data_IF_853934272976
#
_entry.id   IF_853934272976
#
_cell.length_a   1.000
_cell.length_b   1.000
_cell.length_c   1.000
_cell.angle_alpha   90.00
_cell.angle_beta   90.00
_cell.angle_gamma   90.00
#
_symmetry.space_group_name_H-M   'P 1'
#
loop_
_entity.id
_entity.type
_entity.pdbx_description
1 polymer ?
#
# COMPACT_ATOMS: atom_id res chain seq x y z
N UNK A 1 33.77 74.06 6.56
CA UNK A 1 32.96 75.79 6.95
C UNK A 1 32.19 75.41 5.20
N UNK A 2 30.93 75.50 5.85
CA UNK A 2 29.81 75.78 4.62
C UNK A 2 29.33 74.73 4.07
N UNK A 3 28.00 74.59 4.65
CA UNK A 3 26.69 73.99 4.56
C UNK A 3 25.84 74.75 3.47
N UNK A 4 25.13 74.41 2.16
CA UNK A 4 23.92 74.67 1.19
C UNK A 4 23.21 73.50 0.24
N UNK A 5 22.22 72.69 0.67
CA UNK A 5 20.88 73.11 -0.27
C UNK A 5 20.44 73.04 -1.41
N UNK A 6 20.05 72.51 -2.49
CA UNK A 6 18.60 72.37 -2.40
C UNK A 6 18.15 71.56 -3.92
N UNK A 7 17.46 70.55 -3.93
CA UNK A 7 16.76 70.17 -5.33
C UNK A 7 16.96 70.63 -6.75
N UNK A 8 16.78 69.52 -7.37
CA UNK A 8 15.45 69.93 -8.56
C UNK A 8 15.24 68.55 -8.92
N UNK A 9 14.21 67.67 -9.15
CA UNK A 9 14.06 66.37 -10.06
C UNK A 9 14.45 66.18 -11.52
N UNK A 10 14.99 65.38 -12.40
CA UNK A 10 13.85 64.90 -13.50
C UNK A 10 13.97 63.35 -13.52
N UNK A 11 12.45 62.91 -13.99
CA UNK A 11 11.97 61.37 -13.98
C UNK A 11 13.12 60.95 -15.17
N UNK A 12 13.31 59.62 -15.27
CA UNK A 12 13.25 59.17 -16.24
C UNK A 12 12.70 57.64 -15.80
N UNK A 13 11.71 57.01 -16.16
CA UNK A 13 10.86 56.15 -16.09
C UNK A 13 11.63 54.91 -16.69
N UNK A 14 11.91 53.95 -16.18
CA UNK A 14 12.16 52.42 -16.90
C UNK A 14 11.89 51.05 -16.12
N UNK A 15 10.50 50.88 -16.87
CA UNK A 15 9.43 49.74 -16.47
C UNK A 15 10.31 48.63 -16.35
N UNK A 16 10.89 48.61 -15.39
CA UNK A 16 11.19 46.75 -15.08
C UNK A 16 9.89 45.90 -14.40
N UNK A 17 9.19 45.03 -15.42
CA UNK A 17 8.27 44.49 -15.26
C UNK A 17 9.06 43.25 -14.64
N UNK A 18 8.78 43.27 -13.51
CA UNK A 18 9.85 41.53 -12.64
C UNK A 18 8.29 41.12 -12.33
N UNK A 19 8.25 39.96 -13.23
CA UNK A 19 6.91 39.15 -13.04
C UNK A 19 8.00 37.90 -12.03
N UNK A 20 7.20 37.80 -11.18
CA UNK A 20 7.37 36.84 -10.06
C UNK A 20 6.49 35.92 -10.66
N UNK A 21 7.16 35.08 -11.47
CA UNK A 21 6.85 33.46 -11.35
C UNK A 21 6.46 33.06 -9.84
N UNK A 22 5.18 32.90 -9.59
CA UNK A 22 4.50 32.55 -8.38
C UNK A 22 4.46 31.20 -8.67
N UNK A 23 4.99 30.04 -8.48
CA UNK A 23 5.50 28.74 -8.58
C UNK A 23 4.77 28.24 -7.73
N UNK A 24 3.02 28.13 -7.71
CA UNK A 24 1.82 27.16 -7.18
C UNK A 24 2.72 25.56 -6.89
N UNK A 25 3.57 24.99 -6.43
CA UNK A 25 3.68 23.96 -5.52
C UNK A 25 2.11 23.24 -5.57
N UNK A 26 1.62 22.88 -6.80
CA UNK A 26 0.34 21.52 -6.15
C UNK A 26 0.89 20.33 -5.40
N UNK A 27 0.63 20.86 -3.73
CA UNK A 27 1.11 19.74 -3.30
C UNK A 27 -0.51 18.60 -3.65
N UNK A 28 0.15 17.33 -4.49
CA UNK A 28 -0.89 16.52 -4.77
C UNK A 28 -1.24 15.78 -3.76
N UNK A 29 -2.39 16.91 -2.83
CA UNK A 29 -3.44 16.29 -1.86
C UNK A 29 -4.14 14.72 -2.88
N UNK A 30 -3.45 13.40 -2.18
CA UNK A 30 -4.17 12.47 -2.67
C UNK A 30 -5.13 12.16 -2.52
N UNK A 31 -6.68 12.23 -3.48
CA UNK A 31 -7.88 12.52 -3.06
C UNK A 31 -8.11 11.26 -1.94
N UNK A 32 -8.60 11.99 -1.07
CA UNK A 32 -9.36 10.67 -0.01
C UNK A 32 -10.09 9.20 -0.82
N UNK A 33 -9.97 8.06 -0.22
CA UNK A 33 -10.49 6.95 -1.01
C UNK A 33 -12.15 7.32 -0.79
N UNK A 34 -13.08 6.96 -1.75
CA UNK A 34 -14.43 6.21 -1.09
C UNK A 34 -14.21 4.94 -0.54
N UNK A 35 -15.26 4.49 -0.20
CA UNK A 35 -15.38 2.79 0.64
C UNK A 35 -15.55 1.93 -0.17
N UNK A 36 -15.76 2.50 -1.76
CA UNK A 36 -15.57 1.60 -3.24
C UNK A 36 -14.28 1.26 -3.11
N UNK A 37 -13.39 2.46 -3.61
CA UNK A 37 -11.95 2.44 -3.52
C UNK A 37 -11.12 1.67 -2.25
N UNK A 38 -11.51 2.39 -0.88
CA UNK A 38 -11.11 1.12 -0.05
C UNK A 38 -11.65 -0.32 -0.11
N UNK A 39 -12.62 -0.65 -0.34
CA UNK A 39 -13.24 -2.40 -0.39
C UNK A 39 -12.14 -2.71 -2.07
N UNK A 40 -11.87 -1.56 -3.12
CA UNK A 40 -11.14 -2.27 -3.92
C UNK A 40 -9.75 -2.66 -3.66
N UNK A 41 -8.80 -1.98 -2.79
CA UNK A 41 -7.82 -1.73 -2.14
C UNK A 41 -7.26 -3.31 -1.28
N UNK A 42 -8.58 -2.85 -0.53
CA UNK A 42 -8.37 -3.84 0.72
C UNK A 42 -8.52 -5.56 -0.37
N UNK A 43 -8.87 -5.76 -1.09
CA UNK A 43 -9.35 -7.18 -2.29
C UNK A 43 -8.42 -7.37 -2.65
N UNK A 44 -7.72 -6.28 -3.55
CA UNK A 44 -6.61 -6.15 -4.25
C UNK A 44 -5.26 -7.06 -3.49
N UNK A 45 -5.06 -6.26 -2.28
CA UNK A 45 -4.31 -6.64 -1.32
C UNK A 45 -3.85 -8.06 -1.14
N UNK A 46 -5.72 -9.12 -0.66
CA UNK A 46 -5.55 -9.94 -0.32
C UNK A 46 -5.36 -11.22 -1.14
N UNK A 47 -5.88 -10.68 -2.70
CA UNK A 47 -5.48 -11.44 -4.33
C UNK A 47 -3.84 -11.53 -4.27
N UNK A 48 -3.05 -10.66 -3.86
CA UNK A 48 -2.32 -10.44 -4.73
C UNK A 48 -1.12 -11.19 -3.35
N UNK A 49 -1.66 -11.62 -2.08
CA UNK A 49 -0.98 -12.37 -1.12
C UNK A 49 -1.08 -13.71 -1.36
N UNK A 50 -2.48 -13.72 -1.92
CA UNK A 50 -3.02 -15.06 -2.19
C UNK A 50 -1.74 -15.88 -3.60
N UNK A 51 -1.79 -14.54 -4.47
CA UNK A 51 -1.06 -15.03 -5.58
C UNK A 51 0.51 -15.55 -4.86
N UNK A 52 1.08 -14.85 -3.93
CA UNK A 52 2.43 -15.13 -3.57
C UNK A 52 2.79 -16.29 -2.97
N UNK A 53 1.58 -16.74 -1.94
CA UNK A 53 1.34 -18.03 -1.54
C UNK A 53 1.23 -19.25 -2.87
N UNK A 54 0.14 -19.41 -3.75
CA UNK A 54 0.29 -19.77 -4.57
C UNK A 54 1.03 -20.41 -5.32
N UNK A 55 2.24 -19.28 -5.77
CA UNK A 55 3.34 -19.43 -6.01
C UNK A 55 4.51 -20.34 -5.46
N UNK A 56 4.38 -20.22 -3.87
CA UNK A 56 5.24 -20.97 -2.89
C UNK A 56 5.00 -22.39 -2.70
N UNK A 57 3.43 -22.52 -2.87
CA UNK A 57 2.71 -24.33 -3.28
C UNK A 57 3.87 -24.63 -4.40
N UNK A 58 3.51 -24.24 -5.55
CA UNK A 58 4.25 -24.41 -6.68
C UNK A 58 5.59 -24.59 -6.69
N UNK A 59 6.90 -23.87 -6.45
CA UNK A 59 8.02 -23.95 -6.29
C UNK A 59 8.86 -24.68 -4.77
N UNK A 60 7.72 -24.10 -3.95
CA UNK A 60 8.72 -24.76 -2.14
C UNK A 60 8.65 -26.51 -2.50
N UNK A 61 9.78 -27.03 -2.09
CA UNK A 61 9.63 -28.33 -1.21
C UNK A 61 9.33 -28.31 -0.01
N UNK A 62 9.89 -26.94 1.23
CA UNK A 62 10.07 -27.11 2.31
C UNK A 62 8.64 -27.31 3.32
N UNK A 63 8.73 -27.97 4.08
CA UNK A 63 7.03 -28.48 4.79
C UNK A 63 6.60 -26.90 5.62
N UNK A 64 7.51 -26.36 5.90
CA UNK A 64 6.90 -25.28 7.19
C UNK A 64 6.53 -24.14 6.29
N UNK A 65 6.94 -23.64 4.73
CA UNK A 65 6.53 -22.41 3.88
C UNK A 65 5.84 -23.32 3.10
N UNK A 66 5.50 -24.42 2.69
CA UNK A 66 4.14 -24.83 2.09
C UNK A 66 2.80 -24.69 2.98
N UNK A 67 3.03 -25.17 4.73
CA UNK A 67 1.98 -25.07 5.49
C UNK A 67 1.73 -23.52 5.26
N UNK A 68 2.94 -22.68 5.73
CA UNK A 68 2.92 -21.18 5.77
C UNK A 68 1.35 -21.07 4.84
N UNK A 69 1.94 -20.82 3.36
CA UNK A 69 1.31 -20.30 2.25
C UNK A 69 -0.33 -21.03 2.20
N UNK A 70 -0.08 -22.38 2.54
CA UNK A 70 -1.79 -22.61 2.82
C UNK A 70 -2.24 -22.13 3.69
N UNK A 71 -2.19 -21.60 5.06
CA UNK A 71 -2.67 -20.40 5.60
C UNK A 71 -2.99 -19.68 5.22
N UNK A 72 -2.11 -18.76 4.33
CA UNK A 72 -2.09 -17.43 3.85
C UNK A 72 -3.53 -17.69 2.69
N UNK A 73 -3.14 -18.82 2.04
CA UNK A 73 -4.85 -18.97 0.91
C UNK A 73 -5.82 -19.13 1.78
N UNK A 74 -5.63 -19.73 2.39
CA UNK A 74 -7.07 -20.13 3.32
C UNK A 74 -7.66 -18.85 3.85
N UNK A 75 -6.97 -18.29 4.62
CA UNK A 75 -7.60 -16.94 5.67
C UNK A 75 -7.56 -15.99 4.84
N UNK A 76 -6.84 -15.40 3.32
CA UNK A 76 -6.72 -14.27 2.77
C UNK A 76 -8.25 -14.73 2.19
N UNK A 77 -8.88 -16.08 1.22
CA UNK A 77 -9.80 -16.31 0.56
C UNK A 77 -10.92 -15.91 2.04
N UNK A 78 -10.96 -16.57 3.15
CA UNK A 78 -12.04 -16.31 3.96
C UNK A 78 -12.51 -14.70 3.85
N UNK A 79 -11.53 -13.82 3.92
CA UNK A 79 -11.66 -12.61 4.25
C UNK A 79 -11.68 -11.84 2.84
N UNK A 80 -11.83 -11.99 1.60
CA UNK A 80 -12.48 -12.20 0.57
C UNK A 80 -13.82 -12.12 0.39
N UNK A 81 -13.98 -13.31 1.20
CA UNK A 81 -15.46 -13.98 1.39
C UNK A 81 -16.07 -13.31 2.11
N UNK A 82 -15.55 -12.70 3.46
CA UNK A 82 -16.31 -11.56 4.12
C UNK A 82 -16.18 -10.51 3.20
N UNK A 83 -15.28 -9.95 2.20
CA UNK A 83 -15.46 -8.29 1.87
C UNK A 83 -16.50 -8.33 0.87
N UNK A 84 -16.89 -9.98 -0.09
CA UNK A 84 -17.60 -10.03 -1.35
C UNK A 84 -19.18 -9.73 -0.61
N UNK A 85 -19.25 -10.64 0.78
CA UNK A 85 -20.91 -10.53 1.24
C UNK A 85 -21.08 -9.48 1.52
N UNK A 86 -20.25 -8.36 2.28
CA UNK A 86 -20.38 -7.19 2.75
C UNK A 86 -20.69 -6.25 1.37
N UNK A 87 -19.88 -5.73 0.29
CA UNK A 87 -20.27 -5.02 -0.77
C UNK A 87 -21.33 -5.15 -1.56
N UNK A 88 -21.70 -6.98 -0.99
CA UNK A 88 -23.09 -7.16 -2.19
C UNK A 88 -23.86 -6.92 -1.15
N UNK A 89 -24.14 -6.94 0.04
CA UNK A 89 -25.17 -6.44 1.39
C UNK A 89 -25.50 -4.82 1.28
N UNK A 90 -24.15 -4.57 0.97
CA UNK A 90 -24.23 -2.62 0.83
C UNK A 90 -24.70 -2.13 -0.75
N UNK A 91 -24.53 -2.68 -1.77
CA UNK A 91 -24.96 -2.70 -3.13
C UNK A 91 -23.64 -1.58 -3.57
N UNK A 92 -22.44 -2.11 -3.15
CA UNK A 92 -20.79 -1.17 -3.68
C UNK A 92 -20.27 -2.34 -4.47
N UNK A 93 -20.29 -1.51 -5.59
CA UNK A 93 -19.14 -1.84 -6.67
C UNK A 93 -17.84 -1.44 -6.36
N UNK A 94 -16.81 -2.69 -5.79
CA UNK A 94 -15.68 -2.36 -5.62
C UNK A 94 -15.11 -1.38 -7.25
N UNK A 95 -14.40 -0.47 -6.66
CA UNK A 95 -13.77 0.89 -8.22
C UNK A 95 -12.46 0.63 -7.84
N UNK A 96 -11.77 0.53 -8.99
CA UNK A 96 -10.44 1.00 -9.26
C UNK A 96 -10.18 1.86 -9.02
N UNK A 97 -8.28 2.18 -8.73
CA UNK A 97 -7.94 3.19 -7.87
C UNK A 97 -6.42 3.07 -8.55
N UNK A 98 -5.47 4.45 -8.11
CA UNK A 98 -4.07 4.76 -8.27
C UNK A 98 -4.03 3.94 -7.53
N UNK A 99 -3.95 3.56 -6.35
CA UNK A 99 -3.41 2.73 -5.07
C UNK A 99 -3.40 1.16 -5.53
N UNK A 100 -5.03 0.48 -5.51
CA UNK A 100 -4.79 -0.73 -6.60
C UNK A 100 -4.01 -1.00 -7.42
N UNK A 101 -3.60 0.12 -8.51
CA UNK A 101 -3.22 -0.04 -9.96
C UNK A 101 -1.32 -0.76 -9.44
N UNK A 102 -0.78 0.69 -8.23
CA UNK A 102 -0.09 0.73 -7.69
C UNK A 102 0.27 -0.95 -7.33
N UNK A 103 -0.50 -1.16 -6.56
CA UNK A 103 -0.33 -2.69 -5.78
C UNK A 103 0.06 -3.89 -6.63
N UNK A 104 -0.75 -4.17 -7.51
CA UNK A 104 -0.52 -4.75 -8.49
C UNK A 104 0.48 -4.35 -9.38
N UNK A 105 0.68 -3.30 -9.71
CA UNK A 105 2.43 -3.54 -11.00
C UNK A 105 3.56 -3.61 -9.70
N UNK A 106 3.24 -3.56 -8.63
CA UNK A 106 4.66 -3.46 -7.58
C UNK A 106 4.25 -5.44 -7.36
N UNK A 107 3.19 -5.88 -7.08
CA UNK A 107 3.28 -7.52 -7.06
C UNK A 107 3.55 -8.18 -7.97
N UNK A 108 3.56 -7.51 -9.71
CA UNK A 108 4.41 -8.27 -10.76
C UNK A 108 5.77 -8.27 -10.46
N UNK A 109 6.47 -7.44 -10.40
CA UNK A 109 7.62 -7.19 -9.95
C UNK A 109 8.31 -7.73 -9.16
N UNK A 110 7.12 -8.23 -7.77
CA UNK A 110 7.47 -9.08 -6.62
C UNK A 110 7.71 -10.50 -7.26
N UNK A 111 6.46 -11.09 -7.83
CA UNK A 111 6.25 -12.29 -9.02
C UNK A 111 7.44 -12.54 -9.96
N UNK A 112 8.34 -11.48 -10.88
CA UNK A 112 9.20 -11.41 -11.30
C UNK A 112 10.41 -12.28 -10.36
N UNK A 113 10.36 -11.54 -9.87
CA UNK A 113 11.91 -11.54 -8.72
C UNK A 113 11.70 -13.22 -8.08
N UNK A 114 10.04 -13.56 -7.18
CA UNK A 114 10.42 -14.37 -6.78
C UNK A 114 10.31 -15.95 -7.70
N UNK A 115 9.51 -16.25 -8.96
CA UNK A 115 10.26 -16.68 -10.21
C UNK A 115 11.32 -17.21 -10.50
N UNK A 116 12.20 -15.87 -10.34
CA UNK A 116 13.28 -16.02 -10.83
C UNK A 116 14.75 -16.87 -9.96
N UNK A 117 14.01 -17.07 -8.45
CA UNK A 117 14.77 -18.02 -7.49
C UNK A 117 14.15 -19.26 -7.39
N UNK A 118 14.53 -20.33 -7.43
CA UNK A 118 14.57 -21.58 -6.31
C UNK A 118 14.94 -22.40 -5.28
N UNK A 119 14.34 -23.39 -4.75
CA UNK A 119 15.10 -23.84 -3.78
C UNK A 119 15.01 -23.16 -2.13
N UNK A 120 16.04 -22.90 -1.71
CA UNK A 120 16.21 -22.38 -0.38
C UNK A 120 16.36 -20.98 -0.45
N UNK A 121 16.75 -20.48 -1.65
CA UNK A 121 16.61 -19.21 -2.40
C UNK A 121 15.48 -18.28 -2.55
N UNK A 122 14.07 -19.11 -3.09
CA UNK A 122 13.16 -19.24 -3.24
C UNK A 122 12.21 -18.79 -1.69
N UNK A 123 12.63 -19.76 -1.12
CA UNK A 123 11.94 -19.94 0.36
C UNK A 123 12.11 -18.82 1.16
N UNK A 124 13.38 -18.09 1.18
CA UNK A 124 13.60 -17.20 1.45
C UNK A 124 13.64 -16.21 0.96
N UNK A 125 13.45 -15.51 -0.10
CA UNK A 125 12.78 -14.83 -0.62
C UNK A 125 11.07 -14.25 -0.21
N UNK A 126 10.51 -15.63 -0.38
CA UNK A 126 8.98 -15.30 -0.28
C UNK A 126 9.22 -14.95 1.12
N UNK A 127 9.70 -15.68 2.05
CA UNK A 127 9.47 -15.49 3.43
C UNK A 127 9.75 -13.73 3.81
N UNK A 128 10.67 -13.85 3.08
CA UNK A 128 11.41 -12.09 3.00
C UNK A 128 10.62 -11.11 2.88
N UNK A 129 9.34 -11.59 1.93
CA UNK A 129 8.68 -10.67 0.97
C UNK A 129 7.14 -11.01 2.49
N UNK A 130 6.69 -12.25 2.58
CA UNK A 130 5.84 -11.99 3.63
C UNK A 130 5.70 -11.10 4.60
N UNK A 131 7.09 -10.87 5.36
CA UNK A 131 7.07 -10.33 6.17
C UNK A 131 7.48 -8.50 5.87
N UNK A 132 7.67 -8.28 4.94
CA UNK A 132 7.78 -6.73 4.08
C UNK A 132 6.07 -6.35 4.16
N UNK A 133 5.74 -7.54 3.33
CA UNK A 133 4.42 -7.39 2.48
C UNK A 133 3.04 -6.93 3.48
N UNK A 134 3.06 -7.84 5.06
CA UNK A 134 2.56 -7.61 5.92
C UNK A 134 2.39 -6.47 6.42
N UNK A 135 3.90 -5.91 7.09
CA UNK A 135 4.40 -4.70 7.30
C UNK A 135 3.40 -3.84 6.83
N UNK A 136 3.79 -3.26 5.24
CA UNK A 136 2.76 -2.45 4.70
C UNK A 136 1.72 -2.55 4.32
N UNK A 137 0.76 -3.61 4.50
CA UNK A 137 -0.58 -3.97 4.44
C UNK A 137 -1.28 -3.59 5.82
N UNK A 138 -0.36 -4.10 7.20
CA UNK A 138 -1.02 -3.51 8.27
C UNK A 138 -1.20 -1.69 8.83
N UNK A 139 0.66 -1.34 7.99
CA UNK A 139 0.08 -0.08 8.02
C UNK A 139 -0.01 0.76 6.92
N UNK A 140 -0.86 0.14 5.87
CA UNK A 140 -1.92 0.76 4.77
C UNK A 140 -3.44 0.40 5.43
N UNK A 141 -3.54 -0.51 6.33
CA UNK A 141 -5.06 -1.00 7.04
C UNK A 141 -5.41 -0.15 8.24
N UNK A 142 -4.16 0.14 8.71
CA UNK A 142 -4.41 0.98 9.88
C UNK A 142 -4.36 3.03 9.85
N UNK A 143 -3.48 3.09 8.64
CA UNK A 143 -3.50 4.40 8.49
C UNK A 143 -3.89 4.84 7.42
N UNK A 144 -3.93 4.64 6.70
CA UNK A 144 -4.94 4.72 5.43
C UNK A 144 -6.59 4.39 5.18
N UNK A 145 -6.35 2.86 4.97
CA UNK A 145 -7.71 2.40 4.48
C UNK A 145 -9.31 2.83 5.88
N UNK A 146 -8.78 2.48 6.79
CA UNK A 146 -9.27 2.03 8.11
C UNK A 146 -9.82 3.92 8.66
N UNK A 147 -8.84 4.61 8.51
CA UNK A 147 -9.03 6.01 8.53
C UNK A 147 -10.50 6.87 7.24
N UNK A 148 -10.24 6.37 6.27
CA UNK A 148 -10.65 6.70 5.30
C UNK A 148 -12.29 6.12 4.92
N UNK A 149 -12.04 4.82 5.26
CA UNK A 149 -13.64 4.11 5.48
C UNK A 149 -14.40 4.89 5.98
N UNK A 150 -15.66 5.12 5.55
CA UNK A 150 -16.60 6.16 6.01
C UNK A 150 -18.00 5.40 6.61
N UNK A 151 -17.90 4.11 5.77
CA UNK A 151 -19.27 3.22 5.94
C UNK A 151 -18.81 2.47 7.32
N UNK A 152 -19.59 2.34 8.56
CA UNK A 152 -19.24 1.75 9.80
C UNK A 152 -19.19 0.40 9.56
N UNK A 153 -19.92 -0.98 8.86
CA UNK A 153 -19.98 -1.92 8.72
C UNK A 153 -18.38 -2.44 7.85
N UNK A 154 -18.12 -1.48 6.44
CA UNK A 154 -16.63 -1.64 5.95
C UNK A 154 -15.49 -0.94 7.12
N UNK A 155 -15.71 -0.37 7.97
CA UNK A 155 -14.52 0.05 8.95
C UNK A 155 -14.50 -0.97 10.04
N UNK A 156 -15.55 -1.27 10.50
CA UNK A 156 -15.38 -3.19 11.61
C UNK A 156 -15.03 -3.91 10.78
N UNK A 157 -15.19 -4.27 9.33
CA UNK A 157 -14.67 -5.53 8.79
C UNK A 157 -13.04 -4.90 8.53
N UNK A 158 -12.44 -3.84 8.08
CA UNK A 158 -10.75 -3.62 8.21
C UNK A 158 -10.41 -3.57 9.60
N UNK A 159 -10.99 -3.64 11.01
CA UNK A 159 -10.37 -3.76 12.07
C UNK A 159 -10.49 -4.80 12.53
N UNK A 160 -11.47 -5.77 12.00
CA UNK A 160 -11.35 -6.64 12.93
C UNK A 160 -10.22 -7.88 12.35
N UNK A 161 -9.93 -7.40 11.12
CA UNK A 161 -8.54 -8.40 9.85
C UNK A 161 -7.09 -8.30 10.50
N UNK A 162 -6.95 -7.06 11.35
CA UNK A 162 -5.52 -6.16 11.91
C UNK A 162 -5.48 -7.66 12.60
N UNK A 163 -5.92 -8.42 13.76
CA UNK A 163 -5.37 -9.24 14.33
C UNK A 163 -4.59 -10.10 13.85
N UNK A 164 -5.75 -10.61 12.61
CA UNK A 164 -5.02 -12.03 11.12
C UNK A 164 -3.89 -11.16 10.56
N UNK A 165 -3.74 -10.41 10.83
CA UNK A 165 -2.97 -9.86 9.64
C UNK A 165 -1.11 -9.90 10.43
N UNK A 166 -1.26 -9.12 11.71
CA UNK A 166 -0.33 -9.85 13.08
C UNK A 166 0.30 -10.79 13.26
N UNK A 167 -0.91 -11.57 13.35
CA UNK A 167 -0.42 -13.17 13.47
C UNK A 167 0.29 -13.52 11.92
N UNK A 168 0.14 -13.47 11.04
CA UNK A 168 0.88 -13.86 10.24
C UNK A 168 1.89 -13.06 9.87
N UNK A 169 2.01 -12.05 9.79
CA UNK A 169 3.60 -11.51 10.18
C UNK A 169 4.24 -11.91 11.35
N UNK A 170 3.77 -12.06 12.59
CA UNK A 170 4.74 -12.84 13.39
C UNK A 170 5.00 -14.64 12.99
N UNK A 171 3.70 -14.98 12.61
CA UNK A 171 4.42 -16.26 12.08
C UNK A 171 5.05 -15.87 10.70
N UNK A 172 5.34 -15.34 9.97
CA UNK A 172 6.63 -15.40 8.66
C UNK A 172 7.75 -14.80 9.18
N UNK A 173 7.90 -13.90 10.43
CA UNK A 173 8.97 -13.64 10.84
C UNK A 173 9.70 -14.81 12.10
N UNK A 174 8.80 -15.35 12.50
CA UNK A 174 9.04 -16.58 13.03
C UNK A 174 9.85 -17.48 11.95
N UNK A 175 9.37 -17.68 11.22
CA UNK A 175 10.15 -18.74 9.76
C UNK A 175 11.36 -17.72 9.32
N UNK A 176 11.10 -16.47 9.12
CA UNK A 176 12.42 -16.03 8.73
C UNK A 176 13.52 -15.80 9.63
N UNK A 177 13.31 -15.60 10.64
CA UNK A 177 14.16 -16.14 12.14
C UNK A 177 15.03 -17.83 12.43
N UNK A 178 14.48 -18.72 12.41
CA UNK A 178 14.02 -20.14 12.46
C UNK A 178 14.89 -20.43 11.22
N UNK A 179 15.09 -19.74 10.10
CA UNK A 179 15.37 -20.94 8.51
C UNK A 179 16.33 -20.20 7.85
N UNK A 180 16.06 -18.47 7.36
CA UNK A 180 16.39 -17.45 6.65
C UNK A 180 17.55 -16.47 7.59
N UNK A 181 17.41 -16.32 8.41
CA UNK A 181 18.41 -15.11 9.00
C UNK A 181 19.79 -15.16 8.97
#
# INVERSE_FOLDING_TARGET
>A
MKLTSTIIARVTCTMVCSTLLSVSSFAQESAKLSDAEVASVAVVANQIDISYAELAKEKSKDAEVLNFAQTMINDHKAVIGQAVALVTKLKVTPKDNATSQKLLSDAEKTKNMLRSKSGKAFDKAYIDNEVAYHKAVIAAVEGLLIPEAENKELKDLLQNVVPALKTHLEHATMLQNKKYK
#
